data_IF_634702767247
#
_entry.id   IF_634702767247
#
_cell.length_a   1.000
_cell.length_b   1.000
_cell.length_c   1.000
_cell.angle_alpha   90.00
_cell.angle_beta   90.00
_cell.angle_gamma   90.00
#
_symmetry.space_group_name_H-M   'P 1'
#
loop_
_entity.id
_entity.type
_entity.pdbx_description
1 polymer ?
#
# COMPACT_ATOMS: atom_id res chain seq x y z
N UNK A 1 53.23 -12.56 108.07
CA UNK A 1 52.15 -12.14 107.97
C UNK A 1 52.38 -12.32 106.26
N UNK A 2 51.07 -12.30 105.51
CA UNK A 2 51.42 -13.00 104.11
C UNK A 2 51.82 -12.57 102.75
N UNK A 3 52.47 -12.80 102.36
CA UNK A 3 52.80 -12.80 100.86
C UNK A 3 51.89 -13.44 99.56
N UNK A 4 51.68 -11.81 98.98
CA UNK A 4 50.35 -11.89 98.04
C UNK A 4 51.23 -12.60 96.78
N UNK A 5 50.74 -13.81 96.44
CA UNK A 5 50.94 -14.53 95.40
C UNK A 5 49.94 -14.08 94.12
N UNK A 6 50.83 -13.69 93.33
CA UNK A 6 50.17 -12.90 92.01
C UNK A 6 50.13 -14.32 90.59
N UNK A 7 48.78 -14.71 91.00
CA UNK A 7 48.29 -15.80 89.60
C UNK A 7 48.76 -15.18 88.52
N UNK A 8 50.19 -15.75 87.97
CA UNK A 8 50.30 -15.75 86.33
C UNK A 8 49.67 -16.72 85.63
N UNK A 9 48.55 -15.85 84.94
CA UNK A 9 47.53 -16.35 83.73
C UNK A 9 48.84 -17.08 82.39
N UNK A 10 48.66 -18.01 82.35
CA UNK A 10 49.09 -18.92 81.41
C UNK A 10 49.18 -17.79 79.63
N UNK A 11 50.62 -17.64 79.22
CA UNK A 11 50.09 -17.26 77.47
C UNK A 11 49.55 -18.00 76.68
N UNK A 12 48.95 -19.14 76.64
CA UNK A 12 48.37 -20.11 75.88
C UNK A 12 47.09 -19.52 75.85
N UNK A 13 46.26 -19.13 77.02
CA UNK A 13 44.57 -18.54 77.21
C UNK A 13 44.36 -17.40 76.57
N UNK A 14 45.75 -16.02 76.50
CA UNK A 14 45.11 -15.08 75.64
C UNK A 14 45.90 -14.74 74.20
N UNK A 15 46.33 -15.71 74.00
CA UNK A 15 46.70 -16.12 72.61
C UNK A 15 45.45 -16.60 71.76
N UNK A 16 45.15 -17.46 72.61
CA UNK A 16 43.60 -18.16 71.89
C UNK A 16 42.05 -17.17 72.00
N UNK A 17 42.39 -16.47 72.86
CA UNK A 17 41.18 -15.34 72.99
C UNK A 17 41.45 -14.38 71.70
N UNK A 18 42.82 -13.71 71.80
CA UNK A 18 42.90 -12.93 70.59
C UNK A 18 42.70 -13.61 68.86
N UNK A 19 42.81 -14.66 68.74
CA UNK A 19 42.24 -15.49 67.61
C UNK A 19 40.83 -15.63 67.54
N UNK A 20 40.38 -15.29 68.39
CA UNK A 20 38.83 -16.16 68.44
C UNK A 20 38.43 -14.62 68.26
N UNK A 21 38.62 -13.61 68.56
CA UNK A 21 38.24 -11.83 68.54
C UNK A 21 38.96 -11.85 66.95
N UNK A 22 39.64 -12.52 66.58
CA UNK A 22 40.35 -11.95 65.21
C UNK A 22 39.24 -12.51 64.16
N UNK A 23 38.63 -14.30 64.77
CA UNK A 23 37.71 -14.87 63.66
C UNK A 23 36.31 -13.97 63.57
N UNK A 24 35.76 -13.58 64.98
CA UNK A 24 34.37 -12.99 65.15
C UNK A 24 34.49 -11.58 64.48
N UNK A 25 35.65 -10.71 64.35
CA UNK A 25 35.55 -9.45 63.52
C UNK A 25 35.91 -10.02 61.71
N UNK A 26 36.66 -10.62 61.76
CA UNK A 26 36.74 -11.02 59.86
C UNK A 26 35.29 -11.36 59.33
N UNK A 27 34.69 -12.52 60.73
CA UNK A 27 32.89 -13.01 60.18
C UNK A 27 32.24 -11.62 60.38
N UNK A 28 32.20 -10.86 61.15
CA UNK A 28 31.08 -9.72 60.92
C UNK A 28 31.83 -8.44 59.88
N UNK A 29 32.36 -8.72 59.28
CA UNK A 29 33.41 -7.69 57.80
C UNK A 29 32.69 -8.76 56.73
N UNK A 30 32.66 -9.73 56.68
CA UNK A 30 31.93 -10.63 55.71
C UNK A 30 30.62 -10.63 55.53
N UNK A 31 30.19 -10.42 56.49
CA UNK A 31 28.72 -10.45 56.76
C UNK A 31 27.95 -8.97 56.19
N UNK A 32 28.79 -7.87 56.93
CA UNK A 32 28.56 -6.53 56.13
C UNK A 32 28.70 -6.07 54.79
N UNK A 33 29.94 -6.75 53.92
CA UNK A 33 29.85 -7.07 52.98
C UNK A 33 29.47 -7.73 52.17
N UNK A 34 28.51 -9.08 52.67
CA UNK A 34 27.58 -9.22 51.65
C UNK A 34 26.34 -8.06 51.74
N UNK A 35 25.86 -8.13 52.84
CA UNK A 35 24.77 -7.04 53.21
C UNK A 35 24.61 -6.00 52.46
N UNK A 36 26.12 -5.26 51.94
CA UNK A 36 26.32 -4.37 51.11
C UNK A 36 26.09 -4.30 49.45
N UNK A 37 26.62 -5.44 49.27
CA UNK A 37 26.54 -6.27 48.00
C UNK A 37 24.74 -6.42 47.42
N UNK A 38 24.07 -7.03 48.86
CA UNK A 38 22.83 -7.40 48.29
C UNK A 38 21.89 -5.61 48.10
N UNK A 39 22.08 -4.95 49.04
CA UNK A 39 21.93 -3.31 48.93
C UNK A 39 22.03 -3.04 47.72
N UNK A 40 23.29 -2.77 47.50
CA UNK A 40 23.71 -1.94 46.03
C UNK A 40 22.98 -2.77 45.15
N UNK A 41 23.05 -4.53 44.85
CA UNK A 41 22.16 -4.74 43.47
C UNK A 41 20.43 -4.72 43.67
N UNK A 42 19.93 -4.38 45.06
CA UNK A 42 18.45 -3.80 44.94
C UNK A 42 18.22 -2.36 44.42
N UNK A 43 18.97 -2.03 45.40
CA UNK A 43 19.00 -0.69 44.28
C UNK A 43 19.29 -0.43 42.69
N UNK A 44 20.43 -0.82 42.22
CA UNK A 44 19.88 -0.78 40.77
C UNK A 44 19.16 -1.72 40.25
N UNK A 45 18.60 -3.02 40.69
CA UNK A 45 17.62 -3.48 40.50
C UNK A 45 16.17 -2.54 40.48
N UNK A 46 16.30 -1.95 41.67
CA UNK A 46 14.83 -0.97 41.68
C UNK A 46 14.66 0.27 40.29
N UNK A 47 16.20 1.05 40.14
CA UNK A 47 16.44 1.70 38.97
C UNK A 47 16.10 1.31 37.70
N UNK A 48 16.57 -0.05 37.17
CA UNK A 48 16.43 -0.84 36.01
C UNK A 48 14.91 -1.08 35.67
N UNK A 49 14.29 -1.37 36.92
CA UNK A 49 12.46 -1.21 37.13
C UNK A 49 12.22 -0.57 36.55
N UNK A 50 12.29 1.20 37.10
CA UNK A 50 11.75 2.41 36.71
C UNK A 50 12.00 2.59 35.82
N UNK A 51 13.11 2.37 34.92
CA UNK A 51 13.73 3.11 33.86
C UNK A 51 12.70 2.10 32.68
N UNK A 52 12.84 0.62 32.60
CA UNK A 52 11.87 -0.17 32.17
C UNK A 52 9.90 0.05 32.15
N UNK A 53 10.02 0.17 33.33
CA UNK A 53 8.35 1.00 33.64
C UNK A 53 8.01 2.23 32.09
N UNK A 54 9.20 3.48 32.57
CA UNK A 54 9.43 4.42 32.16
C UNK A 54 9.16 4.51 30.70
N UNK A 55 10.11 3.50 29.93
CA UNK A 55 10.39 3.12 28.44
C UNK A 55 9.41 2.37 27.99
N UNK A 56 8.37 1.41 28.42
CA UNK A 56 7.40 1.12 28.29
C UNK A 56 5.98 1.13 28.27
N UNK A 57 6.12 2.11 28.94
CA UNK A 57 5.03 3.89 29.24
C UNK A 57 4.96 4.48 28.40
N UNK A 58 6.11 5.20 27.51
CA UNK A 58 6.40 5.78 26.04
C UNK A 58 5.80 5.23 25.29
N UNK A 59 6.38 3.82 24.95
CA UNK A 59 6.34 2.95 24.29
C UNK A 59 4.52 2.34 23.79
N UNK A 60 3.72 2.48 25.08
CA UNK A 60 2.80 2.56 24.20
C UNK A 60 1.57 3.83 23.95
N UNK A 61 2.10 4.79 24.78
CA UNK A 61 2.03 5.89 23.85
C UNK A 61 2.24 6.06 22.46
N UNK A 62 3.59 5.81 22.22
CA UNK A 62 3.36 5.52 21.20
C UNK A 62 2.63 4.88 19.97
N UNK A 63 2.38 3.95 20.44
CA UNK A 63 1.50 2.61 20.21
C UNK A 63 -0.06 3.19 19.95
N UNK A 64 -0.19 3.77 20.74
CA UNK A 64 -1.51 4.49 20.89
C UNK A 64 -2.06 5.58 19.62
N UNK A 65 -0.96 6.75 19.68
CA UNK A 65 -0.72 7.08 18.83
C UNK A 65 -1.15 6.59 17.21
N UNK A 66 0.21 5.46 17.08
CA UNK A 66 0.10 4.65 15.81
C UNK A 66 -1.66 4.23 15.47
N UNK A 67 -2.23 3.59 16.50
CA UNK A 67 -3.55 3.54 16.13
C UNK A 67 -4.44 4.44 15.82
N UNK A 68 -4.56 5.60 16.18
CA UNK A 68 -5.11 6.38 15.50
C UNK A 68 -4.92 6.64 14.30
N UNK A 69 -3.99 6.88 13.61
CA UNK A 69 -2.73 7.42 12.21
C UNK A 69 -3.44 6.22 11.25
N UNK A 70 -3.21 4.46 11.88
CA UNK A 70 -3.94 3.34 10.92
C UNK A 70 -5.02 3.37 11.13
N UNK A 71 -5.84 3.82 11.76
CA UNK A 71 -7.63 3.70 11.66
C UNK A 71 -7.56 5.44 10.31
N UNK A 72 -7.16 6.25 10.69
CA UNK A 72 -7.50 7.22 10.04
C UNK A 72 -7.25 7.13 7.98
N UNK A 73 -6.10 6.05 8.00
CA UNK A 73 -5.86 5.72 6.74
C UNK A 73 -6.45 4.98 6.49
N UNK A 74 -7.08 3.95 7.29
CA UNK A 74 -8.30 2.94 6.97
C UNK A 74 -9.17 3.36 6.24
N UNK A 75 -9.54 4.46 6.96
CA UNK A 75 -10.81 4.75 6.61
C UNK A 75 -10.66 5.93 4.96
N UNK A 76 -9.83 6.60 4.90
CA UNK A 76 -9.39 7.24 3.71
C UNK A 76 -9.39 6.29 2.76
N UNK A 77 -8.47 4.87 2.67
CA UNK A 77 -8.51 4.31 1.93
C UNK A 77 -9.97 3.44 1.03
N UNK A 78 -10.63 2.86 2.09
CA UNK A 78 -12.20 2.87 2.00
C UNK A 78 -13.05 3.76 1.37
N UNK A 79 -12.70 4.52 1.21
CA UNK A 79 -13.28 5.72 0.58
C UNK A 79 -13.24 5.93 -0.59
N UNK A 80 -11.47 5.95 -1.03
CA UNK A 80 -10.78 6.35 -2.07
C UNK A 80 -11.34 5.10 -3.19
N UNK A 81 -11.58 3.60 -2.39
CA UNK A 81 -11.58 2.78 -3.32
C UNK A 81 -12.92 2.85 -3.65
N UNK A 82 -14.04 3.38 -2.85
CA UNK A 82 -15.36 3.64 -4.00
C UNK A 82 -15.53 4.82 -4.56
N UNK A 83 -14.55 5.63 -4.48
CA UNK A 83 -14.55 6.72 -5.97
C UNK A 83 -14.26 6.38 -6.75
N UNK A 84 -13.29 5.50 -6.59
CA UNK A 84 -11.98 4.90 -7.94
C UNK A 84 -13.51 3.75 -8.48
N UNK A 85 -14.11 2.45 -7.75
CA UNK A 85 -15.16 2.12 -8.67
C UNK A 85 -16.18 3.06 -9.38
N UNK A 86 -16.76 3.96 -8.51
CA UNK A 86 -17.96 4.74 -9.06
C UNK A 86 -17.63 5.35 -10.54
N UNK A 87 -16.29 6.01 -10.32
CA UNK A 87 -15.23 6.33 -12.02
C UNK A 87 -15.34 5.63 -12.94
N UNK A 88 -15.09 4.44 -12.46
CA UNK A 88 -14.34 3.23 -13.64
C UNK A 88 -16.61 2.92 -14.42
N UNK A 89 -17.36 2.81 -12.85
CA UNK A 89 -18.87 2.07 -13.99
C UNK A 89 -18.68 4.07 -14.81
N UNK A 90 -18.67 4.62 -14.38
CA UNK A 90 -19.23 6.30 -15.32
C UNK A 90 -18.32 6.15 -16.38
N UNK A 91 -16.84 6.10 -16.10
CA UNK A 91 -15.97 5.95 -17.55
C UNK A 91 -16.79 5.00 -18.51
N UNK A 92 -17.41 3.85 -17.76
CA UNK A 92 -17.38 2.46 -18.95
C UNK A 92 -18.47 2.91 -19.27
N UNK A 93 -19.70 3.63 -18.86
CA UNK A 93 -21.11 4.05 -19.63
C UNK A 93 -20.44 5.28 -20.61
N UNK A 94 -19.74 5.97 -20.29
CA UNK A 94 -18.95 7.39 -21.42
C UNK A 94 -18.80 6.87 -22.20
N UNK A 95 -17.82 5.22 -22.48
CA UNK A 95 -17.36 4.51 -23.47
C UNK A 95 -18.53 4.23 -24.62
N UNK A 96 -19.13 3.47 -23.66
CA UNK A 96 -20.55 2.61 -24.17
C UNK A 96 -21.49 3.94 -25.04
N UNK A 97 -21.38 4.84 -24.48
CA UNK A 97 -22.11 6.46 -25.37
C UNK A 97 -21.33 6.56 -26.25
N UNK A 98 -19.86 6.73 -26.07
CA UNK A 98 -19.45 7.43 -27.40
C UNK A 98 -19.32 6.26 -28.41
N UNK A 99 -18.91 4.60 -27.57
CA UNK A 99 -19.46 3.54 -28.95
C UNK A 99 -20.82 3.91 -29.71
N UNK A 100 -21.56 3.88 -29.07
CA UNK A 100 -22.92 3.78 -29.76
C UNK A 100 -23.05 5.21 -30.71
N UNK A 101 -22.51 6.81 -30.08
CA UNK A 101 -22.54 7.80 -31.27
C UNK A 101 -21.46 7.42 -32.28
N UNK A 102 -20.49 6.36 -32.28
CA UNK A 102 -19.52 6.40 -33.17
C UNK A 102 -20.41 5.35 -34.17
N UNK A 103 -21.24 4.36 -33.34
CA UNK A 103 -21.73 3.33 -34.53
C UNK A 103 -22.90 3.96 -35.15
N UNK A 104 -23.52 4.84 -34.79
CA UNK A 104 -24.45 5.55 -34.78
C UNK A 104 -24.10 6.58 -36.60
N UNK A 105 -23.38 7.57 -36.29
CA UNK A 105 -22.63 7.95 -37.18
C UNK A 105 -22.14 7.20 -38.41
N UNK A 106 -21.27 5.84 -38.13
CA UNK A 106 -20.91 4.60 -38.85
C UNK A 106 -22.11 4.06 -40.20
N UNK A 107 -23.17 3.97 -38.73
CA UNK A 107 -24.76 3.70 -39.91
C UNK A 107 -25.10 4.41 -41.02
N UNK A 108 -24.66 5.56 -41.07
CA UNK A 108 -24.78 6.70 -41.98
C UNK A 108 -23.55 6.84 -43.27
N UNK A 109 -23.03 5.74 -43.21
CA UNK A 109 -21.72 5.75 -43.88
C UNK A 109 -21.35 4.46 -44.61
N UNK A 110 -21.99 4.42 -45.69
CA UNK A 110 -21.59 3.26 -46.32
C UNK A 110 -20.59 3.31 -47.44
N UNK A 111 -19.62 2.16 -47.58
CA UNK A 111 -18.22 2.36 -48.36
C UNK A 111 -18.39 1.17 -49.35
N UNK A 112 -18.71 1.33 -50.89
CA UNK A 112 -18.05 0.04 -51.75
C UNK A 112 -16.87 0.76 -52.69
N UNK A 113 -15.94 -0.56 -52.62
CA UNK A 113 -14.94 -0.50 -53.09
C UNK A 113 -14.60 -1.38 -54.34
N UNK A 114 -14.52 -1.31 -55.07
CA UNK A 114 -14.06 -2.05 -56.36
C UNK A 114 -14.93 -2.45 -57.05
N UNK A 115 -16.24 -1.43 -56.92
CA UNK A 115 -16.95 -1.61 -58.20
C UNK A 115 -16.37 -1.23 -59.96
N UNK A 116 -16.81 -2.24 -60.87
CA UNK A 116 -16.63 -2.13 -61.99
C UNK A 116 -17.28 -0.99 -62.39
N UNK A 117 -16.60 0.22 -63.09
CA UNK A 117 -16.70 1.65 -63.47
C UNK A 117 -17.18 1.23 -65.17
N UNK A 118 -18.67 1.51 -65.78
CA UNK A 118 -19.30 1.49 -67.37
C UNK A 118 -19.17 2.86 -67.72
N UNK A 119 -18.65 3.46 -68.81
CA UNK A 119 -18.58 4.76 -69.25
C UNK A 119 -20.17 5.05 -69.37
N UNK A 120 -21.07 6.26 -68.55
CA UNK A 120 -21.96 6.87 -68.81
C UNK A 120 -22.98 5.57 -68.01
N UNK A 121 -22.65 4.93 -67.01
CA UNK A 121 -23.03 4.51 -66.18
C UNK A 121 -23.76 5.46 -64.97
N UNK A 122 -25.37 4.85 -64.83
CA UNK A 122 -26.13 5.87 -63.35
C UNK A 122 -25.86 4.49 -62.17
N UNK A 123 -24.33 5.25 -61.73
CA UNK A 123 -24.39 4.77 -60.54
C UNK A 123 -25.32 4.77 -59.00
N UNK A 124 -25.96 5.76 -58.79
CA UNK A 124 -26.97 6.27 -58.05
C UNK A 124 -28.26 5.10 -58.24
N UNK A 125 -28.71 5.76 -59.65
CA UNK A 125 -29.62 4.17 -59.87
C UNK A 125 -29.66 2.66 -59.58
N UNK A 126 -28.31 2.26 -60.08
CA UNK A 126 -27.45 1.13 -60.03
C UNK A 126 -27.48 0.76 -58.39
N UNK A 127 -27.44 1.56 -57.77
CA UNK A 127 -27.12 0.87 -56.18
C UNK A 127 -28.13 1.62 -55.60
N UNK A 128 -29.12 1.90 -55.62
CA UNK A 128 -30.39 2.39 -55.20
C UNK A 128 -31.44 0.95 -55.64
N UNK A 129 -31.26 0.70 -56.72
CA UNK A 129 -32.00 -0.52 -57.66
C UNK A 129 -31.21 -2.02 -56.90
N UNK A 130 -30.34 -2.28 -56.61
CA UNK A 130 -29.26 -2.90 -56.10
C UNK A 130 -29.38 -3.30 -54.42
N UNK A 131 -29.53 -2.09 -53.45
CA UNK A 131 -29.23 -1.96 -52.31
C UNK A 131 -30.74 -1.50 -51.66
N UNK A 132 -31.73 -1.13 -52.49
CA UNK A 132 -32.52 -0.38 -51.73
C UNK A 132 -33.53 -1.76 -51.26
N UNK A 133 -33.76 -2.67 -51.46
CA UNK A 133 -34.42 -4.13 -51.40
C UNK A 133 -32.92 -4.53 -49.69
N UNK A 134 -32.50 -4.34 -49.43
CA UNK A 134 -31.66 -5.00 -48.66
C UNK A 134 -31.40 -3.77 -47.74
N UNK A 135 -31.15 -2.84 -47.75
CA UNK A 135 -30.87 -1.65 -46.90
C UNK A 135 -31.73 -0.40 -46.33
N UNK A 136 -32.88 -0.48 -47.99
CA UNK A 136 -33.95 0.24 -47.45
C UNK A 136 -34.03 1.84 -48.16
N UNK A 137 -32.29 1.69 -49.03
CA UNK A 137 -32.05 2.98 -49.71
C UNK A 137 -32.59 3.72 -50.47
N UNK A 138 -32.57 4.85 -50.58
CA UNK A 138 -34.21 5.81 -51.44
C UNK A 138 -33.07 6.77 -51.88
N UNK A 139 -33.84 7.81 -53.03
CA UNK A 139 -33.53 8.38 -53.70
C UNK A 139 -33.34 9.36 -52.70
N UNK A 140 -33.14 9.84 -51.62
CA UNK A 140 -33.29 11.07 -50.57
C UNK A 140 -31.72 10.61 -50.19
N UNK A 141 -30.95 9.62 -49.83
CA UNK A 141 -29.84 9.19 -49.65
C UNK A 141 -28.25 9.63 -50.85
N UNK A 142 -27.40 10.23 -50.27
CA UNK A 142 -26.66 10.36 -51.35
C UNK A 142 -25.73 10.14 -51.55
N UNK A 143 -25.35 9.58 -52.76
CA UNK A 143 -24.52 8.22 -53.36
C UNK A 143 -23.31 9.68 -53.81
N UNK A 144 -22.04 9.30 -53.83
CA UNK A 144 -21.01 10.04 -54.54
C UNK A 144 -19.92 8.94 -54.80
N UNK A 145 -18.65 9.05 -55.70
CA UNK A 145 -17.87 8.62 -56.07
C UNK A 145 -16.49 9.43 -55.64
N UNK A 146 -16.10 8.80 -54.75
CA UNK A 146 -14.72 9.40 -54.16
C UNK A 146 -13.31 8.28 -54.90
N UNK A 147 -12.59 9.29 -56.16
CA UNK A 147 -11.49 8.90 -55.84
C UNK A 147 -10.32 9.84 -55.57
N UNK A 148 -9.51 9.23 -54.50
CA UNK A 148 -8.65 9.86 -53.52
C UNK A 148 -7.12 9.89 -55.00
N UNK A 149 -6.38 10.20 -54.58
CA UNK A 149 -4.95 11.16 -55.43
C UNK A 149 -4.22 9.36 -55.80
N UNK A 150 -4.60 8.29 -54.90
CA UNK A 150 -3.81 6.41 -55.53
C UNK A 150 -4.61 6.31 -56.59
N UNK A 151 -5.96 6.35 -56.24
CA UNK A 151 -6.77 5.70 -57.46
C UNK A 151 -7.00 6.19 -58.72
N UNK A 152 -7.05 7.14 -58.59
CA UNK A 152 -6.68 8.22 -59.76
C UNK A 152 -5.28 8.33 -60.89
N UNK A 153 -4.03 7.67 -59.99
CA UNK A 153 -2.95 7.89 -60.41
C UNK A 153 -2.22 6.45 -60.65
N UNK A 154 -3.52 5.36 -60.26
CA UNK A 154 -3.25 3.64 -60.78
C UNK A 154 -4.41 3.63 -61.53
N UNK A 155 -5.14 4.20 -61.82
CA UNK A 155 -6.39 4.02 -62.91
C UNK A 155 -7.57 2.60 -62.10
N UNK A 156 -7.51 2.81 -60.77
CA UNK A 156 -8.28 2.01 -60.08
C UNK A 156 -9.83 2.37 -59.72
N UNK A 157 -10.71 1.41 -60.06
CA UNK A 157 -12.41 2.21 -59.53
C UNK A 157 -12.42 3.09 -58.56
N UNK A 158 -12.89 4.19 -58.29
CA UNK A 158 -13.36 4.78 -57.17
C UNK A 158 -14.27 4.21 -56.20
N UNK A 159 -13.75 4.83 -55.09
CA UNK A 159 -15.16 4.37 -54.43
C UNK A 159 -16.47 4.66 -54.07
N UNK A 160 -17.27 4.50 -53.82
CA UNK A 160 -18.70 4.59 -53.53
C UNK A 160 -18.87 4.79 -52.07
N UNK A 161 -19.56 5.93 -52.13
CA UNK A 161 -19.85 6.54 -50.55
C UNK A 161 -21.29 6.59 -50.57
N UNK A 162 -22.14 6.19 -49.63
CA UNK A 162 -23.52 6.30 -49.15
C UNK A 162 -23.93 7.02 -48.32
N UNK A 163 -24.49 8.24 -47.86
CA UNK A 163 -24.79 9.13 -46.80
C UNK A 163 -26.04 8.59 -46.64
N UNK A 164 -26.55 7.71 -45.49
CA UNK A 164 -28.36 7.45 -45.47
C UNK A 164 -28.72 8.58 -44.80
#
# INVERSE_FOLDING_TARGET
MATRTKKKESPSQATNLLKLIAQDSFKNALQDLQANIVKQISNQMQELKTDLKAGIDSNNLKIDAFTQVVKEVEHTVTKMEKELETLKEEKNKDQERLLMIEMDRASYFLIIQNMEEHEGEDLEQLIIEELATQIGLTKEDRIYRVGNTYTRKNKLPKEVHINQ
#
